data_IF_498697091648
#
_entry.id   IF_498697091648
#
_cell.length_a   1.000
_cell.length_b   1.000
_cell.length_c   1.000
_cell.angle_alpha   90.00
_cell.angle_beta   90.00
_cell.angle_gamma   90.00
#
_symmetry.space_group_name_H-M   'P 1'
#
loop_
_entity.id
_entity.type
_entity.pdbx_description
1 polymer ?
#
# COMPACT_ATOMS: atom_id res chain seq x y z
N UNK A 1 25.61 -12.60 -17.58
CA UNK A 1 24.89 -13.81 -16.36
C UNK A 1 26.70 -14.30 -16.37
N UNK A 2 27.05 -14.47 -15.27
CA UNK A 2 28.70 -14.37 -14.91
C UNK A 2 28.47 -16.27 -14.91
N UNK A 3 29.58 -17.23 -15.85
CA UNK A 3 29.68 -18.09 -15.84
C UNK A 3 29.70 -19.43 -14.90
N UNK A 4 29.01 -18.37 -13.59
CA UNK A 4 29.20 -19.67 -12.58
C UNK A 4 27.99 -20.38 -11.57
N UNK A 5 26.76 -19.84 -12.53
CA UNK A 5 25.75 -20.38 -11.85
C UNK A 5 24.93 -21.59 -12.71
N UNK A 6 25.55 -23.14 -12.34
CA UNK A 6 25.01 -24.17 -12.97
C UNK A 6 23.52 -24.20 -12.44
N UNK A 7 22.70 -24.52 -13.63
CA UNK A 7 21.25 -24.99 -13.76
C UNK A 7 20.98 -26.17 -13.28
N UNK A 8 20.28 -26.48 -11.96
CA UNK A 8 20.72 -27.77 -11.45
C UNK A 8 19.40 -28.09 -11.56
N UNK A 9 18.35 -27.94 -11.67
CA UNK A 9 16.78 -28.45 -12.26
C UNK A 9 15.43 -27.40 -12.75
N UNK A 10 15.49 -28.02 -14.26
CA UNK A 10 14.25 -27.53 -14.64
C UNK A 10 13.09 -27.64 -14.04
N UNK A 11 12.20 -27.18 -13.70
CA UNK A 11 10.89 -26.99 -13.25
C UNK A 11 9.84 -26.61 -14.59
N UNK A 12 9.15 -27.19 -15.19
CA UNK A 12 8.33 -26.80 -15.99
C UNK A 12 6.89 -25.89 -15.11
N UNK A 13 6.55 -24.94 -14.93
CA UNK A 13 5.84 -24.50 -14.83
C UNK A 13 4.29 -23.98 -15.57
N UNK A 14 3.03 -24.66 -15.12
CA UNK A 14 1.50 -24.80 -16.12
C UNK A 14 0.92 -23.79 -15.15
N UNK A 15 -0.01 -23.11 -15.96
CA UNK A 15 -1.25 -22.27 -15.38
C UNK A 15 -2.51 -23.30 -15.65
N UNK A 16 -3.09 -23.55 -14.78
CA UNK A 16 -4.34 -23.86 -14.57
C UNK A 16 -5.62 -23.17 -14.80
N UNK A 17 -6.30 -22.58 -16.03
CA UNK A 17 -7.95 -22.08 -15.75
C UNK A 17 -8.40 -22.52 -15.29
N UNK A 18 -8.83 -23.78 -15.59
CA UNK A 18 -10.25 -24.68 -15.63
C UNK A 18 -11.15 -24.32 -14.11
N UNK A 19 -10.26 -24.19 -13.40
CA UNK A 19 -10.56 -23.64 -11.52
C UNK A 19 -10.87 -22.22 -11.30
N UNK A 20 -10.90 -21.58 -11.80
CA UNK A 20 -10.41 -20.12 -12.08
C UNK A 20 -11.52 -19.57 -11.63
N UNK A 21 -11.42 -18.71 -10.74
CA UNK A 21 -12.90 -18.35 -9.73
C UNK A 21 -13.66 -19.01 -9.02
N UNK A 22 -13.47 -20.17 -9.05
CA UNK A 22 -14.00 -20.76 -7.75
C UNK A 22 -13.37 -21.48 -6.42
N UNK A 23 -11.71 -21.04 -6.80
CA UNK A 23 -10.57 -21.64 -5.78
C UNK A 23 -10.67 -20.40 -4.57
N UNK A 24 -11.44 -20.49 -3.16
CA UNK A 24 -11.49 -19.67 -2.20
C UNK A 24 -10.03 -20.05 -0.97
N UNK A 25 -9.10 -19.41 -0.67
CA UNK A 25 -8.19 -19.60 0.26
C UNK A 25 -8.99 -19.76 1.94
N UNK A 26 -9.29 -20.32 2.62
CA UNK A 26 -10.11 -19.96 3.83
C UNK A 26 -9.15 -20.23 5.22
N UNK A 27 -8.77 -19.36 5.93
CA UNK A 27 -7.73 -18.95 6.92
C UNK A 27 -8.71 -19.39 8.17
N UNK A 28 -7.88 -19.83 9.46
CA UNK A 28 -8.26 -20.06 10.45
C UNK A 28 -7.26 -19.02 11.51
N UNK A 29 -7.29 -17.88 11.74
CA UNK A 29 -6.58 -17.01 12.65
C UNK A 29 -6.49 -17.52 13.96
N UNK A 30 -7.62 -17.93 14.55
CA UNK A 30 -7.87 -18.08 16.42
C UNK A 30 -7.60 -19.50 16.48
N UNK A 31 -7.10 -20.36 15.34
CA UNK A 31 -6.55 -21.67 15.31
C UNK A 31 -5.03 -22.18 15.24
N UNK A 32 -4.62 -22.54 15.78
CA UNK A 32 -2.99 -22.93 15.37
C UNK A 32 -2.63 -24.02 14.77
N UNK A 33 -1.77 -24.20 13.64
CA UNK A 33 -1.02 -25.15 12.93
C UNK A 33 -1.70 -26.87 13.09
N UNK A 34 -0.82 -26.74 14.85
CA UNK A 34 -1.38 -28.00 15.77
C UNK A 34 -2.42 -28.44 16.11
N UNK A 35 -3.39 -27.74 15.90
CA UNK A 35 -4.88 -28.10 16.36
C UNK A 35 -5.62 -27.33 15.29
N UNK A 36 -6.11 -27.99 14.07
CA UNK A 36 -7.15 -27.81 13.03
C UNK A 36 -8.29 -28.06 14.00
N UNK A 37 -9.18 -27.86 13.02
CA UNK A 37 -10.61 -28.61 13.29
C UNK A 37 -10.80 -29.66 13.45
N UNK A 38 -11.16 -30.24 14.27
CA UNK A 38 -10.97 -31.77 14.44
C UNK A 38 -12.69 -32.89 13.71
N UNK A 39 -13.25 -32.15 13.06
CA UNK A 39 -14.44 -32.60 12.15
C UNK A 39 -14.76 -31.57 10.61
N UNK A 40 -15.22 -32.10 10.11
CA UNK A 40 -15.67 -31.41 8.56
C UNK A 40 -17.05 -30.75 9.49
N UNK A 41 -17.43 -29.62 8.68
CA UNK A 41 -18.45 -28.72 9.13
C UNK A 41 -19.79 -29.66 8.75
N UNK A 42 -20.90 -29.43 9.64
CA UNK A 42 -22.08 -30.23 9.45
C UNK A 42 -23.02 -28.83 8.49
N UNK A 43 -23.16 -27.91 8.68
CA UNK A 43 -23.42 -26.56 7.20
C UNK A 43 -22.22 -25.90 7.00
N UNK A 44 -22.92 -25.53 5.27
CA UNK A 44 -21.74 -24.77 4.62
C UNK A 44 -22.78 -23.50 3.85
N UNK A 45 -22.58 -22.57 4.17
CA UNK A 45 -23.72 -21.26 3.06
C UNK A 45 -22.93 -20.57 2.69
N UNK A 46 -22.98 -19.80 1.60
CA UNK A 46 -22.15 -18.96 1.04
C UNK A 46 -23.17 -18.09 -0.23
N UNK A 47 -22.93 -16.77 0.66
CA UNK A 47 -23.21 -15.31 -0.34
C UNK A 47 -22.13 -15.36 -1.41
N UNK A 48 -22.39 -15.43 -2.28
CA UNK A 48 -21.63 -15.43 -3.56
C UNK A 48 -21.04 -14.17 -3.46
N UNK A 49 -21.68 -13.16 -4.36
CA UNK A 49 -21.38 -11.18 -4.11
C UNK A 49 -20.34 -10.91 -3.41
N UNK A 50 -21.21 -11.14 -2.20
CA UNK A 50 -20.45 -10.44 -0.71
C UNK A 50 -19.40 -11.04 -0.36
N UNK A 51 -19.32 -12.86 -1.08
CA UNK A 51 -17.97 -13.31 -0.57
C UNK A 51 -17.93 -13.79 0.96
N UNK A 52 -18.81 -13.90 1.44
CA UNK A 52 -19.29 -14.41 2.87
C UNK A 52 -19.86 -15.76 3.21
N UNK A 53 -18.51 -16.88 3.71
CA UNK A 53 -19.17 -18.10 3.78
C UNK A 53 -19.29 -18.03 5.34
N UNK A 54 -19.73 -18.60 5.43
CA UNK A 54 -20.77 -19.43 7.22
C UNK A 54 -20.35 -20.73 7.00
N UNK A 55 -19.70 -21.66 7.80
CA UNK A 55 -19.92 -22.83 8.12
C UNK A 55 -20.45 -22.89 9.72
N UNK A 56 -20.96 -24.03 9.91
CA UNK A 56 -21.42 -24.38 11.56
C UNK A 56 -20.67 -26.42 12.02
N UNK A 57 -19.94 -25.59 12.72
CA UNK A 57 -19.70 -26.86 13.47
C UNK A 57 -20.46 -27.48 14.69
N UNK A 58 -20.14 -28.50 14.89
CA UNK A 58 -20.83 -29.40 15.93
C UNK A 58 -19.82 -28.03 17.15
N UNK A 59 -21.18 -27.81 17.85
CA UNK A 59 -20.51 -27.10 19.16
C UNK A 59 -19.70 -27.70 20.82
N UNK A 60 -20.29 -29.25 20.59
CA UNK A 60 -19.69 -30.42 21.46
C UNK A 60 -19.16 -30.89 20.99
N UNK A 61 -17.74 -30.40 20.57
CA UNK A 61 -16.61 -31.06 20.13
C UNK A 61 -16.15 -32.18 21.28
N UNK A 62 -16.08 -31.64 22.37
CA UNK A 62 -15.85 -31.86 23.63
C UNK A 62 -16.86 -32.20 24.41
N UNK A 63 -17.58 -33.45 24.60
CA UNK A 63 -18.53 -33.28 25.39
C UNK A 63 -18.30 -33.47 26.88
N UNK A 64 -16.88 -33.29 27.30
CA UNK A 64 -16.43 -33.08 28.90
C UNK A 64 -15.98 -31.80 29.05
N UNK A 65 -15.70 -31.23 28.15
CA UNK A 65 -15.64 -29.21 28.46
C UNK A 65 -17.11 -28.26 27.93
N UNK A 66 -17.92 -29.12 27.61
CA UNK A 66 -19.16 -28.67 27.48
C UNK A 66 -20.03 -28.35 28.76
N UNK A 67 -20.70 -27.04 29.11
CA UNK A 67 -21.28 -26.61 30.05
C UNK A 67 -22.82 -27.16 30.04
N UNK A 68 -23.31 -27.98 30.63
CA UNK A 68 -24.72 -28.14 30.18
C UNK A 68 -26.26 -27.53 31.41
N UNK A 69 -24.92 -26.83 32.10
CA UNK A 69 -26.27 -26.16 33.28
C UNK A 69 -25.72 -24.42 32.90
N UNK A 70 -25.11 -24.11 32.02
CA UNK A 70 -25.46 -22.58 31.18
C UNK A 70 -26.65 -22.19 30.72
N UNK A 71 -26.93 -20.64 30.85
CA UNK A 71 -28.29 -20.30 30.37
C UNK A 71 -28.30 -20.92 28.93
N UNK A 72 -29.76 -20.96 28.33
CA UNK A 72 -29.75 -21.75 27.09
C UNK A 72 -29.33 -20.87 26.25
N UNK A 73 -29.26 -19.92 25.98
CA UNK A 73 -28.96 -18.81 25.22
C UNK A 73 -27.03 -18.98 25.14
N UNK A 74 -26.73 -19.51 25.85
CA UNK A 74 -25.05 -19.76 25.68
C UNK A 74 -24.76 -20.92 25.29
N UNK A 75 -25.64 -21.64 25.75
CA UNK A 75 -25.75 -23.09 25.47
C UNK A 75 -25.21 -23.67 23.60
N UNK A 76 -24.28 -23.18 23.12
CA UNK A 76 -24.34 -22.88 21.90
C UNK A 76 -24.23 -25.16 21.16
N UNK A 77 -25.77 -24.81 20.67
CA UNK A 77 -25.43 -26.10 19.82
C UNK A 77 -24.14 -26.40 18.54
N UNK A 78 -24.22 -25.09 18.25
CA UNK A 78 -22.81 -24.96 16.50
C UNK A 78 -22.28 -24.19 16.94
N UNK A 79 -20.70 -24.50 16.84
CA UNK A 79 -19.87 -23.43 16.63
C UNK A 79 -19.90 -22.50 15.07
N UNK A 80 -20.07 -21.41 15.12
CA UNK A 80 -20.79 -20.76 13.90
C UNK A 80 -19.48 -19.74 13.95
N UNK A 81 -18.79 -20.46 12.60
CA UNK A 81 -17.77 -19.66 12.08
C UNK A 81 -18.66 -18.33 10.85
N UNK A 82 -17.83 -17.12 10.59
CA UNK A 82 -18.16 -16.46 9.46
C UNK A 82 -17.07 -16.09 9.23
N UNK A 83 -16.86 -16.01 7.64
CA UNK A 83 -15.49 -15.46 6.64
C UNK A 83 -15.62 -13.93 7.16
N UNK A 84 -14.62 -13.04 7.08
CA UNK A 84 -14.08 -11.81 6.76
C UNK A 84 -13.51 -11.61 5.46
N UNK A 85 -13.89 -11.06 4.03
CA UNK A 85 -12.97 -11.20 2.76
C UNK A 85 -11.61 -10.00 3.57
N UNK A 86 -10.59 -10.47 2.74
CA UNK A 86 -9.19 -9.97 3.00
C UNK A 86 -8.97 -9.29 2.03
N UNK A 87 -8.75 -8.03 1.72
CA UNK A 87 -8.18 -7.01 0.80
C UNK A 87 -6.76 -7.59 0.00
N UNK A 88 -6.82 -8.32 -0.76
CA UNK A 88 -5.83 -9.15 -1.36
C UNK A 88 -4.31 -7.39 -2.21
N UNK A 89 -3.69 -7.79 -1.43
CA UNK A 89 -2.44 -6.50 -1.92
C UNK A 89 -1.62 -7.02 -3.63
N UNK A 90 -2.11 -8.02 -3.97
CA UNK A 90 -1.55 -8.67 -4.82
C UNK A 90 -1.93 -10.04 -5.41
N UNK A 91 -1.69 -10.38 -6.51
CA UNK A 91 -2.24 -11.61 -7.48
C UNK A 91 -1.41 -13.07 -6.45
N UNK A 92 -2.42 -13.77 -6.25
CA UNK A 92 -2.19 -14.85 -5.48
C UNK A 92 -2.76 -16.10 -6.11
N UNK A 93 -1.62 -17.15 -6.08
CA UNK A 93 -2.05 -18.36 -6.65
C UNK A 93 -1.69 -19.66 -5.80
N UNK A 94 -2.46 -20.62 -6.01
CA UNK A 94 -1.98 -22.09 -4.97
C UNK A 94 -1.11 -22.80 -6.03
N UNK A 95 -0.21 -23.24 -5.76
CA UNK A 95 0.87 -24.26 -6.82
C UNK A 95 0.82 -25.61 -6.14
N UNK A 96 0.50 -26.72 -6.96
CA UNK A 96 0.15 -27.72 -6.79
C UNK A 96 2.14 -28.20 -7.46
N UNK A 97 2.69 -29.51 -7.32
CA UNK A 97 3.90 -29.99 -7.59
C UNK A 97 3.58 -31.40 -7.38
N UNK A 98 3.82 -32.18 -8.73
CA UNK A 98 3.65 -33.49 -8.91
C UNK A 98 4.23 -33.79 -10.27
N UNK A 99 5.23 -34.74 -10.08
CA UNK A 99 6.20 -35.65 -10.94
C UNK A 99 7.30 -34.48 -11.61
N UNK A 100 7.71 -33.56 -10.37
CA UNK A 100 8.70 -32.51 -11.06
C UNK A 100 7.86 -31.65 -11.66
N UNK A 101 6.63 -31.20 -12.45
CA UNK A 101 6.07 -29.90 -12.46
C UNK A 101 5.11 -29.32 -11.72
N UNK A 102 5.38 -27.85 -11.67
CA UNK A 102 4.61 -27.34 -10.81
C UNK A 102 2.99 -26.11 -11.20
N UNK A 103 1.98 -26.62 -10.90
CA UNK A 103 0.70 -26.04 -11.70
C UNK A 103 0.17 -25.28 -10.61
N UNK A 104 0.17 -23.82 -11.32
CA UNK A 104 -0.61 -22.86 -10.57
C UNK A 104 -1.57 -22.87 -10.91
N UNK A 105 -2.91 -21.99 -9.78
CA UNK A 105 -3.97 -22.15 -9.96
C UNK A 105 -4.19 -20.54 -9.14
N UNK A 106 -4.96 -19.76 -9.92
CA UNK A 106 -5.27 -18.59 -9.67
C UNK A 106 -6.08 -18.16 -8.34
N UNK A 107 -5.95 -17.68 -7.25
CA UNK A 107 -7.23 -17.45 -6.22
C UNK A 107 -8.14 -16.79 -6.69
N UNK A 108 -9.67 -16.77 -6.26
CA UNK A 108 -10.46 -15.98 -6.25
C UNK A 108 -10.70 -14.66 -5.07
N UNK A 109 -10.75 -15.68 -3.96
CA UNK A 109 -10.75 -14.94 -2.69
C UNK A 109 -9.76 -15.47 -1.71
N UNK A 110 -9.35 -14.48 -0.72
CA UNK A 110 -9.04 -15.19 0.43
C UNK A 110 -9.87 -15.03 1.41
N UNK A 111 -10.34 -15.71 2.75
CA UNK A 111 -11.52 -15.88 3.30
C UNK A 111 -10.97 -15.72 4.63
N UNK A 112 -11.16 -14.53 5.68
CA UNK A 112 -10.33 -15.55 7.57
C UNK A 112 -11.69 -15.89 8.24
N UNK A 113 -11.94 -16.90 8.53
CA UNK A 113 -13.21 -17.42 9.35
C UNK A 113 -12.76 -16.36 11.09
N UNK A 114 -13.76 -16.31 11.34
CA UNK A 114 -13.96 -16.11 13.12
C UNK A 114 -15.22 -16.32 13.42
N UNK A 115 -15.42 -16.73 15.24
CA UNK A 115 -16.12 -16.96 15.64
C UNK A 115 -17.29 -15.98 15.44
N UNK A 116 -18.56 -16.42 15.31
CA UNK A 116 -19.68 -15.65 15.31
C UNK A 116 -20.56 -15.31 16.29
N UNK A 117 -20.68 -14.67 17.05
CA UNK A 117 -21.41 -14.42 18.56
C UNK A 117 -22.53 -13.98 18.51
N UNK A 118 -23.29 -14.40 17.00
CA UNK A 118 -24.85 -14.00 16.74
C UNK A 118 -25.70 -14.16 17.88
N UNK A 119 -25.89 -15.62 18.91
CA UNK A 119 -26.68 -15.96 19.55
C UNK A 119 -26.88 -15.49 20.91
N UNK A 120 -25.97 -14.25 21.21
CA UNK A 120 -25.91 -13.57 22.46
C UNK A 120 -26.76 -12.11 21.91
N UNK A 121 -26.51 -11.72 20.35
CA UNK A 121 -26.92 -10.29 20.01
C UNK A 121 -28.72 -11.02 20.12
N UNK A 122 -28.88 -12.02 19.43
CA UNK A 122 -30.31 -12.61 19.28
C UNK A 122 -31.10 -12.84 20.24
N UNK A 123 -30.26 -13.36 21.69
CA UNK A 123 -31.13 -13.50 22.87
C UNK A 123 -31.45 -11.57 23.51
N UNK A 124 -30.74 -10.62 23.42
CA UNK A 124 -30.59 -9.28 23.84
C UNK A 124 -31.97 -9.17 22.80
N UNK A 125 -31.96 -9.24 21.81
CA UNK A 125 -32.71 -8.64 20.89
C UNK A 125 -34.17 -9.54 20.82
N UNK A 126 -34.52 -10.76 21.56
CA UNK A 126 -35.59 -11.43 22.03
C UNK A 126 -35.90 -10.25 23.50
N UNK A 127 -34.80 -10.63 24.54
CA UNK A 127 -35.40 -9.80 25.63
C UNK A 127 -35.97 -8.42 25.71
N UNK A 128 -35.56 -7.65 24.65
CA UNK A 128 -35.84 -6.13 24.19
C UNK A 128 -37.51 -6.45 23.96
N UNK A 129 -37.27 -7.03 22.71
CA UNK A 129 -38.45 -7.48 21.88
C UNK A 129 -39.73 -7.72 22.83
N UNK A 130 -39.57 -8.42 24.17
CA UNK A 130 -40.57 -9.07 25.43
C UNK A 130 -40.59 -7.94 26.10
N UNK A 131 -40.13 -7.29 26.65
CA UNK A 131 -40.07 -5.64 27.20
C UNK A 131 -40.81 -5.25 26.71
N UNK A 132 -40.28 -4.82 25.58
CA UNK A 132 -41.45 -4.11 24.62
C UNK A 132 -43.05 -4.49 24.43
N UNK A 133 -42.80 -5.48 23.93
CA UNK A 133 -44.51 -6.16 24.17
C UNK A 133 -45.34 -6.39 25.43
N UNK A 134 -44.68 -6.20 26.70
CA UNK A 134 -45.04 -6.40 27.97
C UNK A 134 -45.57 -4.93 28.03
N UNK A 135 -44.61 -3.65 27.72
CA UNK A 135 -45.27 -2.30 27.57
C UNK A 135 -45.69 -1.55 26.58
N UNK A 136 -46.21 -2.16 25.60
CA UNK A 136 -47.33 -1.71 24.27
C UNK A 136 -48.80 -2.71 24.60
N UNK A 137 -48.49 -3.12 25.57
CA UNK A 137 -50.14 -3.85 25.91
C UNK A 137 -50.89 -2.47 26.64
N UNK A 138 -50.03 -1.84 26.92
CA UNK A 138 -50.70 -0.82 28.42
C UNK A 138 -50.67 1.12 27.49
N UNK A 139 -50.28 0.74 26.01
CA UNK A 139 -50.15 1.95 25.11
C UNK A 139 -50.59 1.94 23.77
N UNK A 140 -51.44 1.51 23.11
CA UNK A 140 -52.02 1.67 22.10
C UNK A 140 -52.24 2.61 21.54
N UNK A 141 -51.70 3.55 20.92
CA UNK A 141 -52.10 4.47 20.38
C UNK A 141 -50.85 4.67 19.34
N UNK A 142 -52.05 4.53 17.98
CA UNK A 142 -51.25 4.23 16.45
C UNK A 142 -51.08 5.29 16.22
N UNK A 143 -49.63 6.15 16.38
CA UNK A 143 -49.18 7.15 15.21
C UNK A 143 -48.78 7.31 14.34
N UNK A 144 -48.94 7.37 13.35
CA UNK A 144 -48.96 7.45 11.48
C UNK A 144 -48.08 8.20 11.40
N UNK A 145 -46.57 8.40 11.72
CA UNK A 145 -45.28 8.96 10.96
C UNK A 145 -45.59 9.30 9.85
N UNK A 146 -45.64 9.79 9.07
CA UNK A 146 -45.38 10.35 7.56
C UNK A 146 -44.02 10.89 7.23
N UNK A 147 -43.04 10.07 7.21
CA UNK A 147 -41.77 10.49 6.90
C UNK A 147 -41.38 11.31 5.31
N UNK A 148 -41.66 12.36 5.40
CA UNK A 148 -41.20 13.35 4.29
C UNK A 148 -39.93 12.84 3.48
N UNK A 149 -39.70 12.42 2.80
CA UNK A 149 -38.11 12.13 2.54
C UNK A 149 -38.04 13.23 1.51
N UNK A 150 -36.85 13.86 2.36
CA UNK A 150 -36.31 15.10 1.80
C UNK A 150 -35.67 14.84 0.49
N UNK A 151 -35.93 15.03 -0.88
CA UNK A 151 -34.37 15.28 -1.90
C UNK A 151 -33.50 15.16 -1.56
N UNK A 152 -32.69 14.63 -1.27
CA UNK A 152 -31.63 14.89 -0.98
C UNK A 152 -30.29 15.08 -2.02
N UNK A 153 -29.51 15.79 -2.00
CA UNK A 153 -28.88 16.32 -3.52
C UNK A 153 -27.43 15.57 -3.63
N UNK A 154 -27.32 15.25 -4.93
CA UNK A 154 -26.39 14.18 -5.10
C UNK A 154 -25.29 13.40 -4.68
N UNK A 155 -24.61 14.30 -3.91
CA UNK A 155 -23.28 14.23 -3.12
C UNK A 155 -23.78 13.76 -1.77
N UNK A 156 -25.03 14.10 -1.08
CA UNK A 156 -25.64 13.10 -0.17
C UNK A 156 -25.94 11.78 -0.24
N UNK A 157 -26.64 11.44 -1.78
CA UNK A 157 -27.05 10.52 -2.07
C UNK A 157 -25.77 9.26 -1.77
N UNK A 158 -24.67 9.93 -2.49
CA UNK A 158 -23.47 8.92 -2.77
C UNK A 158 -23.16 9.03 -1.00
N UNK A 159 -22.90 9.47 -0.28
CA UNK A 159 -22.61 9.60 1.01
C UNK A 159 -23.42 8.46 1.90
N UNK A 160 -24.65 8.48 1.70
CA UNK A 160 -25.42 7.64 2.52
C UNK A 160 -25.71 6.45 1.84
N UNK A 161 -25.12 5.99 0.79
CA UNK A 161 -25.08 4.69 -0.24
C UNK A 161 -23.53 4.00 0.25
N UNK A 162 -22.32 4.84 0.43
CA UNK A 162 -21.22 4.62 1.33
C UNK A 162 -21.20 4.45 2.73
N UNK A 163 -22.51 4.78 3.68
CA UNK A 163 -22.33 4.76 5.09
C UNK A 163 -22.86 2.68 5.54
N UNK A 164 -22.43 2.78 6.50
CA UNK A 164 -22.42 1.25 6.81
C UNK A 164 -23.58 0.62 6.98
N UNK A 165 -24.35 1.43 7.38
CA UNK A 165 -25.86 1.48 7.25
C UNK A 165 -26.43 0.49 5.80
N UNK A 166 -26.46 1.23 5.41
CA UNK A 166 -26.85 0.76 3.58
C UNK A 166 -25.81 -0.32 3.32
N UNK A 167 -24.81 -0.73 3.44
CA UNK A 167 -23.97 -1.85 2.79
C UNK A 167 -24.40 -3.07 4.18
N UNK A 168 -24.37 -2.78 4.96
CA UNK A 168 -25.44 -3.57 6.12
C UNK A 168 -26.57 -4.27 4.97
N UNK A 169 -27.05 -3.79 4.65
CA UNK A 169 -28.71 -4.03 3.65
C UNK A 169 -28.24 -4.23 2.95
N UNK A 170 -27.52 -3.96 2.10
CA UNK A 170 -27.46 -4.98 0.78
C UNK A 170 -26.54 -6.39 1.30
N UNK A 171 -25.52 -6.40 1.98
CA UNK A 171 -25.33 -7.49 2.38
C UNK A 171 -26.14 -8.58 2.74
N UNK A 172 -26.99 -7.81 3.97
CA UNK A 172 -28.43 -8.91 4.53
C UNK A 172 -29.38 -9.12 3.55
N UNK A 173 -29.57 -8.20 2.40
CA UNK A 173 -30.76 -8.55 1.63
C UNK A 173 -30.39 -10.06 0.83
N UNK A 174 -28.97 -10.18 0.41
CA UNK A 174 -28.28 -11.21 0.01
C UNK A 174 -28.49 -12.44 0.23
N UNK A 175 -29.39 -13.50 -0.66
CA UNK A 175 -29.57 -14.47 0.01
C UNK A 175 -28.96 -15.39 0.02
N UNK A 176 -28.95 -16.48 1.10
CA UNK A 176 -27.72 -17.68 1.50
C UNK A 176 -27.83 -18.65 0.38
N UNK A 177 -26.82 -19.17 0.00
CA UNK A 177 -27.23 -20.01 -1.04
C UNK A 177 -26.15 -21.87 -0.04
N UNK A 178 -26.94 -22.54 0.07
CA UNK A 178 -26.29 -23.74 0.87
C UNK A 178 -25.36 -24.50 0.13
N UNK A 179 -24.26 -24.87 0.67
CA UNK A 179 -23.01 -25.76 0.23
C UNK A 179 -23.07 -27.29 0.54
N UNK A 180 -22.84 -27.81 -0.52
CA UNK A 180 -22.56 -29.46 0.07
C UNK A 180 -21.36 -29.72 0.27
N UNK A 181 -21.17 -30.54 1.41
CA UNK A 181 -19.54 -30.39 1.66
C UNK A 181 -19.30 -32.02 1.70
N UNK A 182 -17.75 -31.90 0.99
CA UNK A 182 -17.42 -33.54 0.68
C UNK A 182 -15.71 -33.36 1.86
N UNK A 183 -15.70 -34.35 2.15
CA UNK A 183 -14.60 -34.62 2.80
C UNK A 183 -13.15 -34.75 1.87
N UNK A 184 -12.14 -34.80 2.29
CA UNK A 184 -10.91 -34.77 1.64
C UNK A 184 -10.77 -36.28 0.97
N UNK A 185 -11.23 -37.37 1.42
CA UNK A 185 -11.40 -39.04 1.32
C UNK A 185 -12.23 -39.23 0.36
N UNK A 186 -13.18 -38.07 -0.20
CA UNK A 186 -14.30 -38.07 -1.12
C UNK A 186 -14.13 -38.73 -3.10
N UNK A 187 -14.68 -39.62 -3.20
CA UNK A 187 -14.20 -39.55 -4.84
C UNK A 187 -14.68 -38.03 -5.30
N UNK A 188 -15.26 -37.42 -5.20
CA UNK A 188 -15.74 -35.72 -5.68
C UNK A 188 -14.68 -35.19 -5.53
N UNK A 189 -14.13 -34.91 -3.94
CA UNK A 189 -12.80 -34.31 -4.03
C UNK A 189 -11.82 -34.33 -4.94
N UNK A 190 -11.44 -35.67 -4.92
CA UNK A 190 -10.30 -36.35 -5.92
C UNK A 190 -10.33 -36.08 -7.08
N UNK A 191 -11.90 -35.90 -7.90
CA UNK A 191 -12.30 -35.97 -9.06
C UNK A 191 -11.93 -34.26 -8.76
N UNK A 192 -12.64 -33.38 -8.18
CA UNK A 192 -11.80 -31.97 -8.68
C UNK A 192 -10.70 -31.54 -8.02
N UNK A 193 -9.45 -32.34 -7.30
CA UNK A 193 -8.06 -32.83 -7.45
C UNK A 193 -7.65 -32.59 -8.47
N UNK A 194 -8.24 -33.70 -8.92
CA UNK A 194 -7.67 -34.11 -10.85
C UNK A 194 -7.71 -32.86 -11.70
N UNK A 195 -8.65 -31.77 -11.35
CA UNK A 195 -8.82 -30.82 -12.25
C UNK A 195 -7.67 -29.55 -12.20
N UNK A 196 -6.70 -29.89 -11.23
CA UNK A 196 -5.93 -28.69 -10.80
C UNK A 196 -4.54 -29.29 -11.39
N UNK A 197 -4.94 -30.29 -12.16
CA UNK A 197 -3.53 -30.80 -13.51
C UNK A 197 -4.49 -30.26 -14.45
N UNK A 198 -3.35 -29.56 -15.62
CA UNK A 198 -3.69 -29.43 -17.02
C UNK A 198 -3.03 -30.75 -17.79
N UNK A 199 -3.82 -31.36 -18.54
CA UNK A 199 -3.16 -32.21 -19.69
C UNK A 199 -2.42 -32.18 -20.48
N UNK A 200 -2.89 -30.29 -20.78
CA UNK A 200 -2.41 -29.73 -22.23
C UNK A 200 -1.98 -28.73 -21.51
N UNK A 201 -0.80 -28.69 -22.54
CA UNK A 201 0.90 -27.96 -22.85
C UNK A 201 0.45 -26.73 -23.50
N UNK A 202 -0.13 -25.93 -23.45
CA UNK A 202 -0.15 -24.39 -24.27
C UNK A 202 0.44 -24.08 -23.67
N UNK A 203 1.33 -23.13 -24.87
CA UNK A 203 2.48 -22.27 -24.62
C UNK A 203 1.92 -20.83 -24.08
N UNK A 204 2.26 -20.32 -23.15
CA UNK A 204 1.61 -18.70 -22.94
C UNK A 204 2.91 -17.87 -22.85
N UNK A 205 2.90 -17.21 -24.45
CA UNK A 205 3.35 -16.26 -24.93
C UNK A 205 2.92 -14.83 -23.64
N UNK A 206 4.14 -14.43 -23.42
CA UNK A 206 4.02 -12.98 -23.25
C UNK A 206 3.84 -11.83 -24.04
N UNK A 207 3.10 -10.89 -24.25
CA UNK A 207 2.84 -10.51 -25.76
C UNK A 207 3.44 -8.97 -25.54
N UNK A 208 3.91 -8.66 -23.96
CA UNK A 208 4.60 -7.72 -23.23
C UNK A 208 6.33 -7.98 -23.94
N UNK A 209 7.28 -6.53 -24.43
CA UNK A 209 8.42 -6.41 -24.18
C UNK A 209 9.32 -6.27 -23.02
N UNK A 210 10.27 -6.47 -22.26
CA UNK A 210 10.73 -6.49 -21.31
C UNK A 210 10.53 -4.81 -20.80
N UNK A 211 10.92 -4.17 -21.60
CA UNK A 211 10.50 -2.44 -21.44
C UNK A 211 9.20 -2.20 -21.24
N UNK A 212 8.47 -3.16 -21.73
CA UNK A 212 6.97 -2.79 -21.66
C UNK A 212 6.18 -3.01 -20.23
N UNK A 213 6.87 -4.28 -19.59
CA UNK A 213 6.48 -4.96 -18.78
C UNK A 213 7.28 -4.31 -17.39
N UNK A 214 8.43 -3.56 -17.67
CA UNK A 214 8.86 -3.09 -16.69
C UNK A 214 8.08 -0.96 -16.14
N UNK A 215 7.30 -1.24 -17.28
CA UNK A 215 6.73 0.03 -17.64
C UNK A 215 5.45 -0.28 -16.95
N UNK A 216 4.99 -1.22 -16.97
CA UNK A 216 3.77 -1.54 -16.27
C UNK A 216 3.52 -1.99 -14.98
N UNK A 217 5.14 -2.50 -14.11
CA UNK A 217 5.45 -2.62 -12.78
C UNK A 217 5.21 -1.54 -11.92
N UNK A 218 5.97 -0.21 -12.80
CA UNK A 218 6.06 1.19 -11.98
C UNK A 218 4.73 2.13 -11.55
N UNK A 219 3.74 0.88 -12.42
CA UNK A 219 2.16 2.22 -12.03
C UNK A 219 1.95 1.03 -10.12
N UNK A 220 2.21 0.07 -9.77
CA UNK A 220 1.71 -0.25 -8.55
C UNK A 220 2.55 -0.02 -7.49
N UNK A 221 3.47 1.13 -7.81
CA UNK A 221 4.23 1.90 -5.93
C UNK A 221 3.67 3.06 -5.99
N UNK A 222 2.53 3.34 -6.69
CA UNK A 222 1.86 5.09 -7.02
C UNK A 222 0.80 5.06 -6.13
N UNK A 223 0.19 3.86 -5.43
CA UNK A 223 -0.71 3.71 -4.23
C UNK A 223 -0.46 4.22 -2.80
N UNK A 224 1.15 4.24 -2.54
CA UNK A 224 1.05 5.01 -1.17
C UNK A 224 1.29 6.41 -2.12
N UNK A 225 0.63 7.38 -1.27
CA UNK A 225 0.57 8.85 -1.65
C UNK A 225 1.97 9.26 -0.59
N UNK A 226 3.15 8.79 -0.85
CA UNK A 226 4.22 9.27 -0.90
C UNK A 226 4.36 11.06 -1.74
N UNK A 227 4.33 11.79 -1.05
CA UNK A 227 4.22 13.40 -1.84
C UNK A 227 5.67 13.68 -2.66
N UNK A 228 5.80 12.18 -3.36
CA UNK A 228 6.93 12.64 -4.42
C UNK A 228 6.44 13.43 -5.68
N UNK A 229 6.82 14.41 -5.66
CA UNK A 229 6.42 15.52 -6.92
C UNK A 229 7.38 14.96 -8.12
N UNK A 230 6.27 14.20 -9.02
CA UNK A 230 7.06 13.25 -10.16
C UNK A 230 7.59 14.07 -10.74
N UNK A 231 8.72 13.17 -11.39
CA UNK A 231 10.19 13.83 -12.85
C UNK A 231 9.11 14.00 -13.88
N UNK A 232 8.18 13.93 -13.64
CA UNK A 232 7.26 14.26 -15.36
C UNK A 232 6.61 15.72 -15.14
N UNK A 233 7.46 16.79 -14.16
CA UNK A 233 6.89 18.06 -14.01
C UNK A 233 8.46 18.87 -14.77
N UNK A 234 9.27 17.87 -15.33
CA UNK A 234 10.73 18.58 -16.03
C UNK A 234 10.15 18.85 -17.68
N UNK A 235 8.83 17.88 -18.06
CA UNK A 235 8.91 17.88 -19.41
C UNK A 235 8.15 19.61 -20.20
N UNK A 236 7.30 20.21 -18.78
CA UNK A 236 6.24 21.14 -18.88
C UNK A 236 7.02 22.49 -18.92
N UNK A 237 8.47 22.54 -18.65
CA UNK A 237 9.99 23.90 -18.88
C UNK A 237 9.53 23.63 -20.20
N UNK A 238 9.40 25.44 -20.51
CA UNK A 238 9.70 25.91 -21.87
C UNK A 238 11.32 26.22 -22.47
N UNK A 239 11.99 26.32 -21.54
CA UNK A 239 13.63 26.37 -21.50
C UNK A 239 14.68 25.23 -20.95
N UNK A 240 15.67 25.12 -21.40
CA UNK A 240 16.42 24.62 -20.69
C UNK A 240 17.06 24.78 -19.22
N UNK A 241 17.66 26.47 -19.39
CA UNK A 241 17.53 27.12 -17.96
C UNK A 241 16.23 26.47 -16.97
N UNK A 242 15.25 26.86 -17.36
CA UNK A 242 13.90 26.26 -16.30
C UNK A 242 14.21 24.81 -16.31
N UNK A 243 13.86 24.03 -16.93
CA UNK A 243 14.51 22.62 -17.14
C UNK A 243 15.51 21.96 -15.27
N UNK A 244 16.80 22.63 -15.45
CA UNK A 244 17.89 22.69 -15.26
C UNK A 244 17.40 23.00 -13.81
N UNK A 245 16.94 24.55 -13.70
CA UNK A 245 16.52 24.70 -12.18
C UNK A 245 15.49 23.87 -10.93
N UNK A 246 14.44 23.23 -12.17
CA UNK A 246 13.33 22.82 -11.62
C UNK A 246 14.03 21.20 -11.50
N UNK A 247 15.36 20.87 -12.32
CA UNK A 247 15.48 19.50 -11.77
C UNK A 247 16.87 19.47 -10.08
N UNK A 248 17.64 20.85 -10.21
CA UNK A 248 18.22 21.52 -8.99
C UNK A 248 16.95 21.73 -7.65
N UNK A 249 15.41 22.16 -8.08
CA UNK A 249 14.72 23.00 -7.15
C UNK A 249 14.49 20.81 -6.56
N UNK A 250 14.29 19.92 -7.11
CA UNK A 250 13.77 18.42 -6.80
C UNK A 250 14.89 17.93 -6.09
N UNK A 251 16.01 17.28 -6.09
CA UNK A 251 17.38 17.16 -5.95
C UNK A 251 17.83 17.81 -4.27
N UNK A 252 17.64 19.36 -4.43
CA UNK A 252 17.87 19.81 -3.37
C UNK A 252 19.68 20.54 -3.37
N UNK A 253 20.68 19.18 -3.85
CA UNK A 253 21.88 19.20 -3.76
C UNK A 253 22.72 18.30 -4.81
N UNK A 254 22.42 18.96 -5.85
CA UNK A 254 23.09 17.79 -7.18
C UNK A 254 24.79 18.08 -7.50
N UNK A 255 24.95 17.54 -8.41
CA UNK A 255 27.00 17.41 -8.99
C UNK A 255 26.24 17.56 -10.12
N UNK A 256 27.27 17.97 -10.87
CA UNK A 256 27.52 18.33 -12.27
C UNK A 256 27.15 17.00 -13.05
N UNK A 257 28.04 15.70 -12.85
CA UNK A 257 27.94 14.73 -13.69
C UNK A 257 26.48 14.17 -13.46
N UNK A 258 25.92 14.11 -12.20
CA UNK A 258 24.51 13.92 -11.75
C UNK A 258 23.41 14.88 -13.28
N UNK A 259 23.98 16.36 -13.48
CA UNK A 259 22.63 16.82 -14.20
C UNK A 259 22.91 16.46 -15.52
N UNK A 260 24.24 16.16 -15.90
CA UNK A 260 24.90 15.76 -17.01
C UNK A 260 24.19 14.32 -17.49
N UNK A 261 23.83 13.38 -16.67
CA UNK A 261 23.47 12.06 -16.94
C UNK A 261 21.54 12.18 -16.75
N UNK A 262 21.05 13.66 -16.40
CA UNK A 262 19.76 13.50 -16.42
C UNK A 262 19.37 13.89 -17.90
N UNK A 263 20.33 15.23 -18.34
CA UNK A 263 20.04 16.05 -19.52
C UNK A 263 21.11 15.38 -20.64
N UNK A 264 21.02 14.03 -20.76
CA UNK A 264 21.86 13.30 -21.52
C UNK A 264 21.79 13.78 -23.04
N UNK A 265 20.75 14.50 -23.64
CA UNK A 265 20.05 15.14 -24.65
C UNK A 265 21.10 16.36 -25.29
N UNK A 266 21.65 17.27 -24.24
CA UNK A 266 21.91 18.12 -24.32
C UNK A 266 23.70 18.12 -24.38
N UNK A 267 24.36 19.23 -25.08
CA UNK A 267 26.06 19.16 -24.60
C UNK A 267 26.51 19.85 -23.59
N UNK A 268 27.46 19.11 -22.40
CA UNK A 268 28.06 19.38 -21.63
C UNK A 268 28.07 21.18 -21.39
N UNK A 269 28.49 21.44 -21.99
CA UNK A 269 28.88 23.28 -22.12
C UNK A 269 27.63 23.75 -22.42
N UNK A 270 26.77 23.70 -22.81
CA UNK A 270 25.63 24.55 -22.73
C UNK A 270 24.58 23.91 -21.40
N UNK A 271 25.09 22.52 -20.96
CA UNK A 271 24.56 22.83 -19.17
C UNK A 271 24.99 23.41 -18.49
N UNK A 272 26.54 23.68 -18.57
CA UNK A 272 27.54 24.50 -17.74
C UNK A 272 27.01 25.66 -18.18
N UNK A 273 26.69 26.28 -19.05
CA UNK A 273 26.70 28.15 -19.47
C UNK A 273 24.92 28.70 -18.77
N UNK A 274 24.11 27.06 -18.99
CA UNK A 274 22.90 27.51 -18.29
C UNK A 274 22.68 27.99 -16.62
N UNK A 275 23.74 27.17 -15.96
CA UNK A 275 24.02 26.98 -14.64
C UNK A 275 24.32 28.37 -14.09
N UNK A 276 24.82 29.57 -15.13
CA UNK A 276 25.43 30.77 -14.33
C UNK A 276 24.00 31.19 -14.05
N UNK A 277 23.06 30.88 -15.03
CA UNK A 277 21.63 31.55 -14.33
C UNK A 277 20.93 31.11 -13.67
N UNK A 278 20.99 29.91 -13.11
CA UNK A 278 20.15 29.33 -12.50
C UNK A 278 20.46 28.48 -10.75
N UNK A 279 22.17 28.37 -11.07
CA UNK A 279 22.71 27.72 -10.02
C UNK A 279 23.27 28.57 -8.99
N UNK A 280 23.93 27.66 -7.61
CA UNK A 280 24.49 28.67 -7.21
C UNK A 280 26.03 27.14 -6.49
N UNK A 281 27.08 27.04 -6.69
CA UNK A 281 27.79 26.45 -6.50
C UNK A 281 28.71 26.57 -4.95
N UNK A 282 28.82 25.71 -4.29
CA UNK A 282 29.55 25.93 -2.75
C UNK A 282 30.36 24.43 -2.62
N UNK A 283 31.83 24.73 -2.78
CA UNK A 283 32.63 23.51 -2.55
C UNK A 283 32.15 21.81 -3.89
N UNK A 284 32.13 22.52 -4.97
CA UNK A 284 31.84 21.69 -6.17
C UNK A 284 30.40 20.92 -5.87
N UNK A 285 29.47 21.68 -5.26
CA UNK A 285 28.06 21.30 -5.13
C UNK A 285 27.02 22.06 -5.60
N UNK A 286 26.12 22.06 -6.20
CA UNK A 286 25.27 22.90 -7.32
C UNK A 286 23.74 22.66 -6.29
N UNK A 287 23.88 24.34 -6.24
CA UNK A 287 22.68 24.21 -5.12
C UNK A 287 21.15 25.08 -6.48
N UNK A 288 19.99 25.27 -6.13
CA UNK A 288 19.33 25.90 -7.24
C UNK A 288 19.26 27.40 -6.60
N UNK A 289 19.48 28.41 -7.34
CA UNK A 289 19.47 29.55 -7.01
C UNK A 289 18.04 29.79 -6.55
N UNK A 290 17.75 30.48 -5.37
CA UNK A 290 15.74 30.54 -5.14
C UNK A 290 15.65 31.89 -5.35
N UNK A 291 14.41 32.83 -5.74
CA UNK A 291 14.37 34.11 -5.58
C UNK A 291 13.45 34.82 -4.79
N UNK A 292 12.56 33.89 -3.74
CA UNK A 292 11.89 33.70 -2.70
C UNK A 292 12.58 34.81 -2.00
N UNK A 293 11.87 35.36 -0.84
CA UNK A 293 12.04 35.54 0.77
C UNK A 293 13.32 34.52 1.16
N UNK A 294 13.17 33.51 1.46
CA UNK A 294 13.99 32.53 1.67
C UNK A 294 15.47 32.51 0.82
N UNK A 295 15.95 33.11 -0.21
CA UNK A 295 16.80 33.33 -0.70
C UNK A 295 18.23 34.03 0.22
N UNK A 296 17.73 35.00 0.62
CA UNK A 296 18.76 35.48 1.55
C UNK A 296 19.12 34.56 2.87
N UNK A 297 17.80 33.49 3.53
CA UNK A 297 18.60 32.87 4.42
C UNK A 297 19.51 31.32 3.53
N UNK A 298 19.07 31.36 2.33
CA UNK A 298 19.59 30.35 1.80
C UNK A 298 21.17 30.76 1.73
N UNK A 299 21.51 31.97 0.88
CA UNK A 299 22.51 32.46 0.50
C UNK A 299 22.87 32.77 2.06
N UNK A 300 23.22 33.32 2.84
CA UNK A 300 23.85 33.27 4.27
C UNK A 300 24.16 32.15 4.89
N UNK A 301 23.75 31.35 4.57
CA UNK A 301 24.04 29.78 4.55
C UNK A 301 25.08 29.13 4.24
N UNK A 302 24.97 29.21 2.40
CA UNK A 302 25.92 28.49 1.89
C UNK A 302 26.92 29.42 2.05
N UNK A 303 27.09 30.90 2.07
CA UNK A 303 28.36 31.51 2.40
C UNK A 303 29.21 30.95 3.51
N UNK A 304 28.74 30.76 4.49
CA UNK A 304 29.07 30.42 5.81
C UNK A 304 29.88 28.57 5.41
N UNK A 305 28.53 27.89 4.65
CA UNK A 305 29.28 26.35 4.56
C UNK A 305 30.62 26.92 3.62
N UNK A 306 30.78 27.86 2.39
CA UNK A 306 31.93 27.68 1.71
C UNK A 306 33.04 27.96 2.69
N UNK A 307 33.01 29.29 3.80
CA UNK A 307 34.06 29.26 4.94
C UNK A 307 34.76 28.32 5.56
N UNK A 308 33.30 27.88 6.33
CA UNK A 308 33.33 25.95 7.34
C UNK A 308 33.08 25.10 6.94
N UNK A 309 33.40 24.07 6.90
CA UNK A 309 32.98 22.64 7.02
C UNK A 309 31.87 22.44 7.81
N UNK A 310 31.99 22.78 9.08
CA UNK A 310 30.39 22.47 9.87
C UNK A 310 30.40 24.00 9.95
N UNK A 311 28.19 24.49 10.45
CA UNK A 311 28.35 25.61 11.06
C UNK A 311 27.65 25.13 12.24
N UNK A 312 27.42 25.56 13.74
CA UNK A 312 26.40 25.84 14.53
C UNK A 312 24.91 27.26 14.05
N UNK A 313 23.81 26.23 13.92
CA UNK A 313 22.63 27.33 13.92
C UNK A 313 22.09 28.25 14.92
N UNK A 314 23.21 28.35 16.33
CA UNK A 314 23.10 29.05 17.36
C UNK A 314 23.43 30.39 16.89
N UNK A 315 25.00 30.40 16.50
CA UNK A 315 25.93 31.39 16.11
C UNK A 315 25.60 31.99 14.62
N UNK A 316 25.28 31.28 13.79
CA UNK A 316 24.52 31.59 13.00
C UNK A 316 23.16 33.14 12.57
N UNK A 317 22.04 32.22 13.38
CA UNK A 317 21.16 33.23 14.17
C UNK A 317 21.44 34.62 14.70
N UNK A 318 22.32 34.63 15.71
CA UNK A 318 22.52 35.45 16.54
C UNK A 318 23.29 36.46 15.36
N UNK A 319 24.03 35.82 14.46
CA UNK A 319 25.13 37.01 13.70
C UNK A 319 24.42 37.78 12.53
N UNK A 320 23.41 37.32 12.27
CA UNK A 320 22.52 36.92 11.00
C UNK A 320 21.03 37.55 10.73
N UNK A 321 20.81 37.40 12.52
CA UNK A 321 19.09 37.94 12.59
C UNK A 321 18.39 37.07 11.93
N UNK A 322 18.29 36.02 11.96
CA UNK A 322 17.65 34.85 10.90
C UNK A 322 16.70 34.30 11.74
N UNK A 323 15.32 34.08 11.08
CA UNK A 323 14.58 33.44 11.64
C UNK A 323 14.89 32.08 11.77
N UNK A 324 14.80 31.38 13.63
CA UNK A 324 15.45 30.33 14.11
C UNK A 324 14.34 28.72 13.48
N UNK A 325 13.01 29.21 12.98
CA UNK A 325 12.55 27.86 12.47
C UNK A 325 12.74 27.75 11.08
N UNK A 326 12.66 29.14 10.00
CA UNK A 326 13.12 28.63 8.92
C UNK A 326 14.69 28.32 7.80
N UNK A 327 15.56 29.00 9.28
CA UNK A 327 17.05 28.76 8.73
C UNK A 327 16.81 27.43 9.42
N UNK A 328 16.41 26.59 10.12
CA UNK A 328 16.11 25.20 10.29
C UNK A 328 15.61 23.97 9.59
N UNK A 329 14.76 24.78 8.48
CA UNK A 329 13.69 24.30 7.75
C UNK A 329 14.90 23.65 6.44
N UNK A 330 15.80 25.41 6.48
CA UNK A 330 16.67 25.23 5.10
C UNK A 330 17.82 24.45 5.19
N UNK A 331 18.19 24.22 6.58
CA UNK A 331 19.43 23.50 7.17
C UNK A 331 18.62 21.92 6.83
N UNK A 332 17.63 21.57 7.21
CA UNK A 332 17.13 20.45 7.17
C UNK A 332 17.11 19.82 5.70
N UNK A 333 17.06 20.82 4.63
CA UNK A 333 17.18 20.43 3.10
C UNK A 333 18.60 20.26 3.02
N UNK A 334 19.48 21.04 2.48
CA UNK A 334 20.86 20.79 2.43
C UNK A 334 22.13 20.58 3.60
N UNK A 335 21.17 19.88 4.88
CA UNK A 335 22.63 19.64 5.69
C UNK A 335 22.07 18.27 6.91
N UNK A 336 23.43 17.40 7.50
CA UNK A 336 23.04 16.62 8.78
C UNK A 336 23.05 17.21 9.79
N UNK A 337 22.38 16.98 10.73
CA UNK A 337 22.92 17.78 12.06
C UNK A 337 23.65 16.39 12.93
N UNK A 338 25.20 16.87 13.18
CA UNK A 338 25.72 15.89 13.98
C UNK A 338 24.99 16.30 15.64
N UNK A 339 24.28 14.95 16.76
CA UNK A 339 23.68 15.26 17.75
C UNK A 339 24.84 15.41 18.87
N UNK A 340 25.93 15.21 18.89
CA UNK A 340 27.26 15.22 19.75
C UNK A 340 27.83 16.54 19.06
N UNK A 341 28.20 17.21 18.56
CA UNK A 341 28.76 18.36 18.27
C UNK A 341 27.36 19.51 18.28
N UNK A 342 26.83 19.41 17.56
CA UNK A 342 25.29 20.44 17.75
C UNK A 342 25.58 21.19 16.23
N UNK A 343 26.59 20.43 15.36
CA UNK A 343 26.99 21.14 14.30
C UNK A 343 26.27 20.89 13.06
N UNK A 344 25.52 21.53 11.88
CA UNK A 344 25.40 21.35 10.56
C UNK A 344 26.60 20.82 9.38
N UNK A 345 26.61 19.76 8.65
CA UNK A 345 27.45 19.65 8.01
C UNK A 345 26.83 19.22 6.37
N UNK A 346 27.32 19.43 5.15
CA UNK A 346 26.10 19.31 4.37
C UNK A 346 26.63 17.91 3.76
N UNK A 347 25.11 17.64 3.05
CA UNK A 347 24.64 15.58 3.01
C UNK A 347 25.56 15.09 2.11
N UNK A 348 26.46 15.87 1.11
CA UNK A 348 27.47 15.03 0.47
C UNK A 348 28.65 15.79 0.45
N UNK A 349 29.38 14.95 0.19
CA UNK A 349 30.83 15.30 0.14
C UNK A 349 31.47 16.41 -0.86
N UNK A 350 32.49 16.50 -0.92
CA UNK A 350 33.26 17.48 -1.95
C UNK A 350 32.98 17.10 -3.33
N UNK A 351 32.54 17.79 -4.82
CA UNK A 351 32.89 17.10 -5.54
C UNK A 351 33.50 17.61 -6.88
N UNK A 352 34.90 17.68 -7.54
CA UNK A 352 35.59 18.43 -8.00
C UNK A 352 35.21 18.06 -9.98
N UNK A 353 34.22 17.77 -10.29
CA UNK A 353 33.85 16.99 -11.67
C UNK A 353 33.51 18.65 -12.71
N UNK A 354 32.57 19.99 -12.11
CA UNK A 354 32.77 21.03 -12.76
C UNK A 354 34.19 21.34 -12.67
N UNK A 355 34.39 21.58 -11.50
CA UNK A 355 36.21 22.61 -11.70
C UNK A 355 37.09 21.71 -12.12
N UNK A 356 37.27 20.50 -13.21
CA UNK A 356 37.42 19.95 -13.67
C UNK A 356 37.45 19.99 -15.02
N UNK A 357 36.25 20.16 -15.44
CA UNK A 357 35.79 19.87 -16.50
C UNK A 357 35.54 21.19 -17.42
N UNK A 358 35.55 22.45 -16.42
CA UNK A 358 34.87 23.86 -16.61
C UNK A 358 35.37 24.33 -16.02
N UNK A 359 36.88 24.97 -15.53
CA UNK A 359 37.12 25.95 -14.61
C UNK A 359 36.86 27.36 -14.69
N UNK A 360 36.66 27.95 -15.81
CA UNK A 360 36.10 29.43 -15.68
C UNK A 360 34.62 29.25 -15.37
N UNK A 361 33.79 28.28 -15.49
CA UNK A 361 32.57 28.66 -14.88
C UNK A 361 32.66 28.32 -13.56
N UNK A 362 33.26 27.62 -13.31
CA UNK A 362 33.03 27.14 -11.45
C UNK A 362 33.44 28.27 -10.70
N UNK A 363 34.28 29.57 -11.84
CA UNK A 363 34.67 30.41 -10.73
C UNK A 363 33.85 31.58 -11.05
N UNK A 364 33.24 31.30 -11.86
CA UNK A 364 32.31 32.38 -12.09
C UNK A 364 30.85 32.27 -11.36
N UNK A 365 30.69 31.15 -10.63
CA UNK A 365 29.69 30.52 -10.34
C UNK A 365 30.09 30.68 -8.42
N UNK A 366 31.20 30.85 -8.22
CA UNK A 366 32.26 30.76 -6.98
C UNK A 366 32.16 32.58 -6.46
N UNK A 367 32.48 32.98 -7.56
CA UNK A 367 32.41 34.67 -7.42
C UNK A 367 30.70 35.49 -7.17
N UNK A 368 29.44 34.42 -7.75
CA UNK A 368 28.23 35.21 -7.44
C UNK A 368 27.95 34.68 -6.29
N UNK A 369 28.95 34.00 -5.33
CA UNK A 369 28.30 33.55 -3.68
C UNK A 369 29.02 34.83 -2.70
N UNK A 370 29.43 36.22 -3.42
CA UNK A 370 30.02 37.41 -2.44
C UNK A 370 28.89 38.71 -2.68
#
# INVERSE_FOLDING_TARGET
MEENDPIIAEIPVHLVETQRGKLHLIQYPLRPSYRPMPTAPQKARLKPQNRILQLDYDGRLSAQNYDRDAEEYLQQRYLRLQSSQVKEQSNYAIGVLRQGQLHLTPLHSVLQMRPSLLHIDNAVEEELSDEEKEMVDDTQVKQVQFEFKKKHGERSMKALQNSYQHKKQQINAERWKDLSIFEQSNEHTLDEFENFFSEREDTIVSELSPSEYLHALKYRHANVKIDEKPIESIQNASTLSQRVLQALQTDRISTFSRICAIFSDQSAEEIAQTLLEVAIAVRGRLFPKCLDEKAHIQNVILQNFDRRRAISREILNEKYDLDPDEAKECLKEIASLDPKTRSWSLKLERDDTLSNDFPEISRQLAEMLI
#
